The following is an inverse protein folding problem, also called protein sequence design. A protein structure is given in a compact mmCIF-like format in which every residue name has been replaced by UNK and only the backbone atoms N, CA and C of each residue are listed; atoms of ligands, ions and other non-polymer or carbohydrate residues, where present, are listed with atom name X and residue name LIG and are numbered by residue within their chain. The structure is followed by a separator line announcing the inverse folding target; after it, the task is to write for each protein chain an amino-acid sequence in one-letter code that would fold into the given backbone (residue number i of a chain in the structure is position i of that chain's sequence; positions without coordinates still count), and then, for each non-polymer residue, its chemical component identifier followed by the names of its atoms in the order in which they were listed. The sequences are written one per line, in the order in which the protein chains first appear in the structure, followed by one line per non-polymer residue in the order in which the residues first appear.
data_IF_205051583037
#
_entry.id   IF_205051583037
#
_cell.length_a   1.000
_cell.length_b   1.000
_cell.length_c   1.000
_cell.angle_alpha   90.00
_cell.angle_beta   90.00
_cell.angle_gamma   90.00
#
_symmetry.space_group_name_H-M   'P 1'
#
loop_
_entity.id
_entity.type
_entity.pdbx_description
1 polymer ?
#
# COMPACT_ATOMS: atom_id res chain seq x y z
N UNK A 1 15.96 -17.89 16.46
CA UNK A 1 14.98 -17.35 15.87
C UNK A 1 15.79 -17.54 14.24
N UNK A 2 15.66 -17.82 13.09
CA UNK A 2 15.74 -16.87 12.12
C UNK A 2 14.84 -15.65 11.88
N UNK A 3 15.90 -14.79 11.25
CA UNK A 3 15.60 -13.58 10.59
C UNK A 3 14.23 -13.47 9.80
N UNK A 4 13.36 -13.16 9.93
CA UNK A 4 12.00 -13.21 8.96
C UNK A 4 12.40 -12.85 7.86
N UNK A 5 12.49 -13.93 6.07
CA UNK A 5 12.02 -13.65 5.56
C UNK A 5 10.70 -13.24 4.19
N UNK A 6 9.54 -12.90 4.83
CA UNK A 6 8.95 -12.21 4.21
C UNK A 6 8.18 -12.12 5.20
N UNK A 7 7.02 -11.05 4.44
CA UNK A 7 5.58 -10.31 5.31
C UNK A 7 5.12 -11.76 6.00
N UNK A 8 4.73 -12.27 5.06
CA UNK A 8 3.99 -13.80 5.57
C UNK A 8 4.34 -15.13 5.78
N UNK A 9 3.87 -16.21 6.26
CA UNK A 9 4.08 -17.78 5.95
C UNK A 9 2.39 -17.78 5.58
N UNK A 10 2.31 -18.90 4.66
CA UNK A 10 1.20 -19.42 4.83
C UNK A 10 1.12 -20.82 5.46
N UNK A 11 -0.01 -20.55 6.24
CA UNK A 11 -0.47 -22.24 6.80
C UNK A 11 -2.05 -22.36 6.61
N UNK A 12 -1.98 -23.53 5.86
CA UNK A 12 -3.42 -23.98 5.53
C UNK A 12 -4.06 -22.35 4.39
N UNK A 13 -4.97 -22.32 5.23
CA UNK A 13 -6.00 -21.21 4.80
C UNK A 13 -5.62 -20.20 5.71
N UNK A 14 -4.42 -19.79 6.54
CA UNK A 14 -4.10 -19.01 7.02
C UNK A 14 -3.58 -18.41 6.70
N UNK A 15 -2.58 -17.08 7.07
CA UNK A 15 -1.42 -16.39 7.15
C UNK A 15 -1.22 -15.79 8.12
N UNK A 16 -0.06 -16.00 8.59
CA UNK A 16 1.01 -15.63 9.78
C UNK A 16 1.59 -14.26 9.51
N UNK A 17 1.18 -13.43 9.99
CA UNK A 17 2.17 -12.13 9.58
C UNK A 17 3.73 -12.45 10.75
N UNK A 18 4.62 -11.82 9.66
CA UNK A 18 5.81 -11.94 10.65
C UNK A 18 6.15 -10.41 10.56
N UNK A 19 6.73 -10.08 12.11
CA UNK A 19 7.60 -8.86 12.43
C UNK A 19 7.56 -7.42 11.27
N UNK A 20 8.04 -8.15 10.43
CA UNK A 20 7.77 -7.20 9.06
C UNK A 20 6.56 -6.12 8.63
N UNK A 21 5.84 -6.51 8.83
CA UNK A 21 4.67 -6.24 8.82
C UNK A 21 4.61 -5.11 9.56
N UNK A 22 5.11 -4.93 11.01
CA UNK A 22 5.10 -4.16 12.03
C UNK A 22 4.67 -2.50 11.27
N UNK A 23 3.48 -1.98 11.69
CA UNK A 23 3.57 -0.38 11.45
C UNK A 23 4.13 0.29 12.27
N UNK A 24 4.41 2.08 11.86
CA UNK A 24 4.70 3.11 13.25
C UNK A 24 3.70 3.09 14.26
N UNK A 25 1.97 2.78 14.60
CA UNK A 25 1.21 3.01 15.51
C UNK A 25 1.31 2.09 16.53
N UNK A 26 2.02 0.70 16.28
CA UNK A 26 2.29 0.16 17.64
C UNK A 26 2.60 -0.86 17.36
N UNK A 27 3.15 -1.79 18.42
CA UNK A 27 4.02 -3.14 18.71
C UNK A 27 3.49 -4.02 17.89
N UNK A 28 1.74 -4.39 18.13
CA UNK A 28 1.23 -5.54 17.71
C UNK A 28 0.21 -5.06 16.41
N UNK A 29 0.84 -4.07 16.07
CA UNK A 29 -0.04 -3.30 14.93
C UNK A 29 0.81 -3.39 13.33
N UNK A 30 0.17 -4.05 12.47
CA UNK A 30 0.18 -4.25 10.90
C UNK A 30 0.48 -2.53 10.35
N UNK A 31 1.48 -2.35 9.40
CA UNK A 31 1.55 -1.16 8.52
C UNK A 31 0.33 -1.34 7.32
N UNK A 32 -0.23 -0.86 6.89
CA UNK A 32 -1.76 -0.69 6.17
C UNK A 32 -1.53 -1.81 4.74
N UNK A 33 0.16 -2.15 4.04
CA UNK A 33 0.10 -2.16 2.93
C UNK A 33 0.53 -3.87 2.78
N UNK A 34 1.04 -4.57 3.85
CA UNK A 34 1.17 -5.45 3.60
C UNK A 34 -0.36 -6.54 3.46
N UNK A 35 -1.03 -5.92 4.60
CA UNK A 35 -2.71 -6.36 4.40
C UNK A 35 -3.42 -6.00 2.90
N UNK A 36 -3.00 -4.81 2.40
CA UNK A 36 -3.38 -4.44 1.11
C UNK A 36 -2.87 -5.42 -0.16
N UNK A 37 -1.62 -5.89 0.20
CA UNK A 37 -1.40 -6.76 -0.80
C UNK A 37 -1.79 -7.95 -0.80
N UNK A 38 -1.92 -8.29 0.62
CA UNK A 38 -2.23 -9.73 0.81
C UNK A 38 -3.58 -9.70 0.19
N UNK A 39 -4.72 -8.98 0.41
CA UNK A 39 -6.11 -9.02 -0.57
C UNK A 39 -6.02 -8.95 -1.93
N UNK A 40 -4.91 -7.87 -2.34
CA UNK A 40 -4.97 -8.55 -3.66
C UNK A 40 -4.18 -9.63 -4.30
N UNK A 41 -3.91 -9.92 -3.81
CA UNK A 41 -3.25 -11.61 -4.15
C UNK A 41 -4.22 -12.37 -3.96
N UNK A 42 -5.30 -12.70 -3.41
CA UNK A 42 -6.70 -13.46 -2.85
C UNK A 42 -7.06 -13.15 -4.16
N UNK A 43 -7.51 -11.72 -4.50
CA UNK A 43 -8.27 -11.37 -6.09
C UNK A 43 -7.25 -12.09 -7.38
N UNK A 44 -6.14 -11.89 -7.36
CA UNK A 44 -5.74 -12.04 -8.46
C UNK A 44 -5.68 -13.62 -8.03
N UNK A 45 -5.64 -14.59 -7.70
CA UNK A 45 -5.91 -15.84 -7.35
C UNK A 45 -7.00 -16.36 -8.16
N UNK A 46 -8.21 -15.48 -7.85
CA UNK A 46 -10.06 -15.81 -8.47
C UNK A 46 -9.83 -14.82 -9.78
N UNK A 47 -8.83 -13.59 -10.41
CA UNK A 47 -9.34 -13.10 -11.30
C UNK A 47 -8.23 -13.49 -12.63
N UNK A 48 -7.98 -14.40 -12.89
CA UNK A 48 -7.02 -14.95 -13.96
C UNK A 48 -6.37 -14.03 -14.99
N UNK A 49 -7.03 -13.89 -15.99
CA UNK A 49 -7.17 -12.94 -17.47
C UNK A 49 -7.27 -11.40 -16.77
N UNK A 50 -7.58 -11.52 -15.51
CA UNK A 50 -8.32 -10.05 -15.52
C UNK A 50 -7.01 -9.04 -14.34
N UNK A 51 -6.69 -7.62 -15.14
CA UNK A 51 -5.92 -7.07 -14.52
C UNK A 51 -6.77 -5.82 -14.13
N UNK A 52 -6.04 -5.88 -12.25
CA UNK A 52 -6.76 -4.73 -11.26
C UNK A 52 -6.68 -3.78 -11.55
N UNK A 53 -8.00 -3.00 -11.83
CA UNK A 53 -8.14 -1.24 -12.45
C UNK A 53 -8.38 -0.22 -10.66
N UNK A 54 -8.76 -1.04 -10.26
CA UNK A 54 -9.32 0.04 -8.82
C UNK A 54 -9.36 -1.56 -7.48
N UNK A 55 -8.63 -0.92 -6.55
CA UNK A 55 -8.76 -1.19 -5.01
C UNK A 55 -9.27 -0.50 -4.17
N UNK A 56 -10.02 -0.29 -3.64
CA UNK A 56 -10.49 0.23 -2.35
C UNK A 56 -10.57 -0.45 -0.88
N UNK A 57 -9.58 -0.19 0.10
CA UNK A 57 -9.64 -0.81 1.15
C UNK A 57 -10.17 0.00 2.10
N UNK A 58 -11.08 0.07 3.38
CA UNK A 58 -11.51 0.20 4.53
C UNK A 58 -10.76 -0.41 5.73
N UNK A 59 -9.84 0.23 6.78
CA UNK A 59 -9.71 -0.94 7.81
C UNK A 59 -10.29 -0.11 9.08
N UNK A 60 -11.33 -1.00 8.72
CA UNK A 60 -12.07 -1.20 10.18
C UNK A 60 -11.61 -1.36 11.80
N UNK A 61 -10.38 -1.73 11.68
CA UNK A 61 -9.82 -2.09 12.95
C UNK A 61 -8.55 -2.22 12.97
N UNK A 62 -7.49 -1.58 14.06
CA UNK A 62 -5.95 -1.76 13.54
C UNK A 62 -5.66 -3.40 13.51
N UNK A 63 -5.02 -3.56 12.12
CA UNK A 63 -4.59 -4.70 11.44
C UNK A 63 -4.07 -5.40 12.49
N UNK A 64 -4.40 -7.08 13.23
CA UNK A 64 -2.86 -7.06 14.51
C UNK A 64 -1.80 -8.08 13.49
N UNK A 65 -0.89 -8.06 14.36
CA UNK A 65 -0.03 -8.97 13.69
C UNK A 65 -0.08 -10.29 14.56
N UNK A 66 -1.14 -10.85 14.29
CA UNK A 66 -1.91 -12.08 14.38
C UNK A 66 -2.21 -13.36 12.95
N UNK A 67 -2.20 -14.32 13.04
CA UNK A 67 -2.83 -15.37 12.00
C UNK A 67 -4.34 -14.50 11.45
N UNK A 68 -4.37 -14.30 10.49
CA UNK A 68 -5.07 -13.82 9.07
C UNK A 68 -6.12 -14.37 8.20
N UNK A 69 -7.18 -14.49 7.86
CA UNK A 69 -7.73 -15.53 6.74
C UNK A 69 -8.54 -14.30 5.87
N UNK A 70 -8.37 -14.30 4.82
CA UNK A 70 -8.68 -13.75 3.20
C UNK A 70 -9.90 -14.15 2.90
N UNK A 71 -11.35 -13.61 2.81
CA UNK A 71 -12.21 -14.16 1.95
C UNK A 71 -12.97 -13.21 0.94
N UNK A 72 -12.52 -13.80 -0.73
CA UNK A 72 -12.85 -13.28 -1.37
C UNK A 72 -14.38 -13.34 -2.17
N UNK A 73 -15.34 -12.56 -2.77
CA UNK A 73 -16.63 -12.49 -2.88
C UNK A 73 -16.32 -11.98 -4.44
N UNK A 74 -16.63 -12.67 -5.12
CA UNK A 74 -17.44 -12.09 -7.05
C UNK A 74 -18.60 -12.27 -7.01
N UNK A 75 -18.88 -10.44 -6.71
CA UNK A 75 -20.14 -9.71 -6.70
C UNK A 75 -20.93 -9.74 -8.00
N UNK A 76 -19.65 -9.51 -9.07
CA UNK A 76 -20.22 -9.29 -10.88
C UNK A 76 -19.38 -10.17 -11.79
N UNK A 77 -19.53 -11.14 -12.39
CA UNK A 77 -19.14 -11.78 -13.30
C UNK A 77 -19.24 -11.64 -14.91
N UNK A 78 -18.45 -10.49 -14.83
CA UNK A 78 -18.63 -9.89 -16.25
C UNK A 78 -17.87 -10.29 -17.51
N UNK A 79 -18.05 -9.98 -18.51
CA UNK A 79 -16.56 -10.53 -19.68
C UNK A 79 -15.60 -9.46 -19.55
N UNK A 80 -15.83 -8.69 -19.28
CA UNK A 80 -14.53 -7.35 -19.61
C UNK A 80 -14.70 -6.76 -18.22
N UNK A 81 -15.53 -6.80 -17.60
CA UNK A 81 -15.19 -5.98 -15.98
C UNK A 81 -15.86 -7.24 -14.54
N UNK A 82 -14.71 -7.80 -13.81
CA UNK A 82 -15.80 -8.10 -12.52
C UNK A 82 -14.89 -7.27 -11.32
N UNK A 83 -15.91 -7.68 -10.43
CA UNK A 83 -16.15 -6.78 -9.01
C UNK A 83 -15.90 -7.97 -8.35
N UNK A 84 -14.85 -7.65 -6.92
CA UNK A 84 -15.07 -8.51 -5.94
C UNK A 84 -15.53 -7.37 -4.70
N UNK A 85 -15.55 -8.16 -3.58
CA UNK A 85 -15.56 -7.86 -2.30
C UNK A 85 -14.49 -8.65 -1.94
N UNK A 86 -13.93 -8.35 -0.84
CA UNK A 86 -12.75 -9.11 0.12
C UNK A 86 -12.62 -8.75 1.36
N UNK A 87 -12.96 -9.69 2.36
CA UNK A 87 -12.76 -9.91 3.80
C UNK A 87 -11.49 -10.16 4.27
N UNK A 88 -10.87 -9.25 5.39
CA UNK A 88 -9.72 -10.04 6.08
C UNK A 88 -10.26 -9.63 7.83
N UNK A 89 -9.62 -11.20 8.43
CA UNK A 89 -10.17 -11.45 9.53
C UNK A 89 -9.44 -12.02 9.81
N UNK A 90 -9.21 -11.75 11.72
CA UNK A 90 -8.44 -12.13 12.60
C UNK A 90 -8.71 -14.07 13.09
N UNK A 91 -8.37 -14.32 13.80
CA UNK A 91 -8.61 -15.61 14.43
C UNK A 91 -10.18 -15.92 15.26
N UNK A 92 -10.51 -14.56 15.70
CA UNK A 92 -11.42 -14.50 16.76
C UNK A 92 -12.76 -14.18 15.31
N UNK A 93 -12.61 -14.47 14.19
CA UNK A 93 -13.65 -14.04 12.95
C UNK A 93 -13.88 -12.36 12.91
N UNK A 94 -13.36 -11.80 14.04
CA UNK A 94 -13.13 -10.26 13.86
C UNK A 94 -13.02 -9.58 12.38
N UNK A 95 -13.25 -8.79 11.91
CA UNK A 95 -13.20 -8.60 10.67
C UNK A 95 -12.60 -7.14 10.65
N UNK A 96 -11.18 -7.24 10.24
CA UNK A 96 -10.43 -5.93 10.51
C UNK A 96 -10.22 -5.04 9.32
N UNK A 97 -10.51 -5.86 8.09
CA UNK A 97 -10.40 -4.86 6.91
C UNK A 97 -11.18 -5.33 5.97
N UNK A 98 -11.79 -4.52 5.27
CA UNK A 98 -12.97 -4.78 4.03
C UNK A 98 -12.15 -3.90 3.06
N UNK A 99 -12.34 -4.73 1.49
CA UNK A 99 -12.13 -4.36 0.10
C UNK A 99 -13.07 -4.59 -0.78
N UNK A 100 -13.20 -3.57 -2.15
CA UNK A 100 -13.51 -3.60 -2.74
C UNK A 100 -12.58 -3.71 -4.40
N UNK A 101 -12.76 -4.65 -4.91
CA UNK A 101 -11.88 -4.13 -6.24
C UNK A 101 -12.49 -4.63 -7.78
N UNK A 102 -12.33 -3.60 -8.42
CA UNK A 102 -12.45 -3.97 -10.38
C UNK A 102 -11.20 -4.24 -10.83
N UNK A 103 -11.45 -5.50 -11.30
CA UNK A 103 -10.66 -6.27 -12.23
C UNK A 103 -11.49 -5.83 -13.74
N UNK A 104 -10.40 -5.31 -14.41
CA UNK A 104 -10.97 -5.42 -16.34
C UNK A 104 -9.86 -6.52 -17.10
N UNK A 105 -10.63 -6.79 -17.80
CA UNK A 105 -9.89 -7.83 -19.42
C UNK A 105 -9.09 -6.86 -19.90
N UNK A 106 -7.67 -6.91 -19.97
CA UNK A 106 -6.92 -6.49 -21.03
C UNK A 106 -7.56 -6.67 -22.51
N UNK A 107 -7.63 -5.69 -23.47
CA UNK A 107 -8.04 -5.83 -24.45
C UNK A 107 -6.62 -5.59 -25.49
N UNK A 108 -7.06 -6.05 -26.95
CA UNK A 108 -5.70 -5.19 -27.61
C UNK A 108 -6.44 -3.98 -28.18
N UNK A 109 -6.40 -2.81 -27.81
CA UNK A 109 -6.58 -1.73 -28.00
C UNK A 109 -6.81 -1.37 -29.37
N UNK A 110 -7.40 -1.34 -30.05
CA UNK A 110 -7.34 -0.47 -31.39
C UNK A 110 -7.19 1.31 -31.74
N UNK A 111 -6.61 1.61 -30.34
CA UNK A 111 -5.71 3.24 -30.08
C UNK A 111 -4.55 3.00 -30.17
N UNK A 112 -3.64 3.83 -31.31
CA UNK A 112 -1.99 4.42 -31.56
C UNK A 112 -2.31 5.51 -30.18
N UNK A 113 -3.23 5.92 -29.44
CA UNK A 113 -3.27 6.68 -28.52
C UNK A 113 -2.42 6.77 -27.49
N UNK A 114 -1.40 7.03 -27.33
CA UNK A 114 -0.17 6.96 -26.08
C UNK A 114 -0.10 8.79 -25.59
N UNK A 115 -0.73 9.12 -24.71
CA UNK A 115 -0.52 10.59 -23.98
C UNK A 115 1.50 10.00 -23.56
N UNK A 116 1.68 11.02 -23.50
CA UNK A 116 3.41 11.00 -22.99
C UNK A 116 2.78 11.30 -21.78
N UNK A 117 3.44 10.75 -20.82
CA UNK A 117 3.80 11.07 -19.33
C UNK A 117 4.58 11.14 -19.08
N UNK A 118 5.17 12.32 -18.16
CA UNK A 118 6.39 12.95 -17.59
C UNK A 118 6.46 11.76 -16.37
N UNK A 119 7.88 11.08 -16.13
CA UNK A 119 8.28 10.10 -15.48
C UNK A 119 8.93 11.18 -13.85
N UNK A 120 8.74 10.24 -13.16
CA UNK A 120 9.35 10.77 -11.63
C UNK A 120 11.07 10.89 -11.72
N UNK A 121 11.24 12.01 -11.57
CA UNK A 121 12.72 12.16 -11.65
C UNK A 121 13.34 13.07 -10.48
N UNK A 122 14.50 12.90 -9.69
CA UNK A 122 15.43 11.97 -10.52
C UNK A 122 15.02 10.03 -10.30
N UNK A 123 15.59 9.36 -11.32
CA UNK A 123 15.21 7.93 -11.07
C UNK A 123 15.62 7.51 -9.67
N UNK A 124 15.63 6.35 -9.61
CA UNK A 124 16.07 5.49 -8.21
C UNK A 124 17.39 5.70 -7.52
N UNK A 125 18.30 5.29 -8.75
CA UNK A 125 19.51 5.01 -8.80
C UNK A 125 20.39 6.41 -8.76
N UNK A 126 19.30 7.54 -9.06
CA UNK A 126 20.06 8.81 -8.46
C UNK A 126 19.62 9.27 -7.43
N UNK A 127 18.72 8.91 -6.80
CA UNK A 127 17.70 9.46 -5.73
C UNK A 127 18.57 9.16 -4.18
N UNK A 128 18.78 9.77 -3.27
CA UNK A 128 19.28 9.24 -2.11
C UNK A 128 18.46 7.93 -1.37
N UNK A 129 19.15 7.85 -0.18
CA UNK A 129 18.38 6.43 0.57
C UNK A 129 17.66 7.36 1.50
N UNK A 130 16.87 6.80 2.14
CA UNK A 130 15.76 7.38 2.62
C UNK A 130 15.11 6.30 3.86
N UNK A 131 15.15 7.23 5.41
CA UNK A 131 14.19 5.82 6.16
C UNK A 131 13.36 6.66 6.89
N UNK A 132 11.81 6.34 7.29
CA UNK A 132 11.11 7.47 7.26
C UNK A 132 11.39 7.01 9.34
N UNK A 133 11.11 8.48 10.00
CA UNK A 133 11.79 8.78 11.09
C UNK A 133 10.89 8.56 12.54
N UNK A 134 9.57 8.26 11.72
CA UNK A 134 8.27 7.67 12.76
C UNK A 134 8.47 5.74 13.06
N UNK A 135 9.08 5.51 12.51
CA UNK A 135 9.43 3.78 12.89
C UNK A 135 10.13 3.60 14.22
N UNK A 136 9.52 3.23 14.84
CA UNK A 136 10.61 3.73 16.79
C UNK A 136 10.79 2.27 17.04
N UNK A 137 10.35 0.65 16.23
CA UNK A 137 10.93 -0.47 16.30
C UNK A 137 12.13 -0.65 15.12
N UNK A 138 13.40 -1.51 15.96
CA UNK A 138 14.63 -1.81 14.99
C UNK A 138 14.09 -2.54 14.04
N UNK A 139 13.15 -3.36 13.88
CA UNK A 139 12.63 -4.41 12.72
C UNK A 139 11.03 -4.01 12.70
N UNK A 140 10.85 -3.82 11.06
CA UNK A 140 8.90 -3.71 10.84
C UNK A 140 8.85 -3.08 9.21
N UNK A 141 7.82 -3.14 8.71
CA UNK A 141 7.68 -2.84 7.47
C UNK A 141 8.57 -1.59 7.20
N UNK A 142 9.21 -0.87 7.37
CA UNK A 142 10.64 0.27 7.57
C UNK A 142 11.99 -0.16 6.89
N UNK A 143 12.19 -2.03 7.14
CA UNK A 143 13.16 -2.79 7.16
C UNK A 143 13.12 -3.80 5.72
N UNK A 144 12.20 -3.97 5.61
CA UNK A 144 11.49 -4.83 4.51
C UNK A 144 10.91 -4.04 2.75
N UNK A 145 11.27 -2.55 3.28
CA UNK A 145 11.30 -1.74 2.15
C UNK A 145 12.37 -0.67 2.15
N UNK A 146 13.49 -0.79 0.88
CA UNK A 146 14.35 0.59 0.44
C UNK A 146 13.29 1.50 -0.03
N UNK A 147 13.74 2.68 0.46
CA UNK A 147 13.31 4.15 0.11
C UNK A 147 14.22 4.49 -0.20
N UNK A 148 14.40 5.69 -1.22
CA UNK A 148 14.82 6.85 -1.69
C UNK A 148 14.13 8.41 -2.23
N UNK A 149 14.49 9.28 -1.85
CA UNK A 149 14.19 10.39 -1.83
C UNK A 149 14.20 11.31 -3.25
N UNK A 150 13.69 10.94 -3.88
CA UNK A 150 13.16 11.20 -5.82
C UNK A 150 13.22 12.99 -5.42
N UNK A 151 12.21 13.41 -4.42
CA UNK A 151 11.98 14.93 -4.62
C UNK A 151 11.56 15.45 -3.45
N UNK A 152 11.18 16.50 -3.04
CA UNK A 152 10.44 17.69 -2.11
C UNK A 152 11.36 17.15 -0.31
N UNK A 153 10.59 17.18 0.81
CA UNK A 153 11.39 17.01 2.08
C UNK A 153 9.89 16.41 2.99
N UNK A 154 10.02 15.13 3.68
CA UNK A 154 8.95 14.78 4.38
C UNK A 154 8.38 16.13 5.61
N UNK A 155 7.28 16.12 6.33
CA UNK A 155 6.89 17.52 6.55
C UNK A 155 6.38 18.46 6.39
N UNK A 156 6.54 18.65 4.51
CA UNK A 156 6.19 19.82 3.89
C UNK A 156 5.18 19.72 3.25
N UNK A 157 4.29 18.51 3.16
CA UNK A 157 3.06 18.02 2.73
C UNK A 157 3.27 17.78 1.40
N UNK A 158 4.35 17.98 0.77
CA UNK A 158 4.65 17.50 -0.70
C UNK A 158 5.64 16.78 -0.83
N UNK A 159 6.05 15.81 -1.05
CA UNK A 159 7.24 14.68 -1.03
C UNK A 159 7.31 13.68 -2.32
N UNK A 160 8.32 13.18 -2.77
CA UNK A 160 8.09 12.27 -3.97
C UNK A 160 9.29 10.79 -3.36
N UNK A 161 8.99 9.85 -3.01
CA UNK A 161 9.56 8.76 -2.48
C UNK A 161 9.66 7.44 -3.90
N UNK A 162 10.93 7.07 -4.17
CA UNK A 162 10.91 5.77 -4.87
C UNK A 162 11.06 4.85 -3.57
N UNK A 163 10.29 3.37 -4.19
CA UNK A 163 10.32 2.20 -2.80
C UNK A 163 9.96 1.57 -3.59
N UNK A 164 11.06 0.27 -2.96
CA UNK A 164 11.50 -1.15 -3.61
C UNK A 164 11.38 -2.03 -2.44
N UNK A 165 10.37 -3.51 -2.82
CA UNK A 165 10.40 -4.39 -1.93
C UNK A 165 11.81 -5.68 -1.58
N UNK A 166 12.00 -5.86 0.00
CA UNK A 166 13.29 -6.60 -0.04
C UNK A 166 13.33 -8.18 0.21
N UNK A 167 12.08 -7.84 0.41
CA UNK A 167 11.25 -9.52 0.89
C UNK A 167 9.83 -10.01 0.25
N UNK A 168 10.10 -11.15 0.41
CA UNK A 168 8.35 -11.24 -0.68
C UNK A 168 7.41 -11.65 -0.04
N UNK A 169 6.17 -10.94 -0.11
CA UNK A 169 4.91 -11.06 0.69
C UNK A 169 4.43 -12.07 1.28
N UNK A 170 4.31 -13.54 0.51
CA UNK A 170 4.12 -14.33 1.07
C UNK A 170 5.79 -15.25 0.88
N UNK A 171 6.20 -16.43 1.91
CA UNK A 171 7.08 -17.02 1.91
C UNK A 171 6.95 -17.98 0.87
N UNK A 172 8.29 -18.13 0.09
CA UNK A 172 8.61 -19.13 -1.36
C UNK A 172 7.52 -18.47 -2.65
N UNK A 173 6.96 -17.33 -2.50
CA UNK A 173 6.62 -16.84 -3.74
C UNK A 173 6.64 -15.36 -4.10
N UNK A 174 7.01 -14.91 -5.77
CA UNK A 174 7.20 -14.10 -6.44
C UNK A 174 6.09 -13.00 -6.28
N UNK A 175 6.40 -11.79 -5.57
CA UNK A 175 5.31 -11.04 -5.76
C UNK A 175 5.29 -10.18 -6.71
N UNK A 176 3.54 -10.05 -7.04
CA UNK A 176 3.26 -9.57 -8.67
C UNK A 176 2.99 -7.82 -8.40
N UNK A 177 3.04 -7.48 -9.94
CA UNK A 177 3.48 -5.99 -9.93
C UNK A 177 2.02 -5.24 -8.82
N UNK A 178 0.62 -5.84 -9.07
CA UNK A 178 -0.39 -5.17 -8.48
C UNK A 178 -0.18 -5.17 -6.90
N UNK A 179 0.48 -6.92 -6.21
CA UNK A 179 0.29 -6.86 -4.94
C UNK A 179 1.95 -5.81 -4.78
N UNK A 180 3.08 -5.39 -5.33
CA UNK A 180 4.28 -4.23 -5.00
C UNK A 180 3.86 -3.07 -5.08
N UNK A 181 2.87 -2.55 -5.59
CA UNK A 181 2.18 -0.98 -5.77
C UNK A 181 1.22 -1.06 -4.46
N UNK A 182 0.33 -2.41 -4.22
CA UNK A 182 -0.48 -1.72 -2.90
C UNK A 182 0.14 -2.23 -1.75
N UNK A 183 1.41 -2.80 -1.74
CA UNK A 183 2.23 -2.77 -0.82
C UNK A 183 2.65 -1.43 -0.20
N UNK A 184 3.31 -0.78 -1.11
CA UNK A 184 3.84 0.75 -0.85
C UNK A 184 2.65 1.77 -1.36
N UNK A 185 1.35 1.86 -1.54
CA UNK A 185 0.47 2.66 -1.84
C UNK A 185 0.22 3.35 -0.66
N UNK A 186 -0.14 2.32 0.40
CA UNK A 186 -0.11 3.32 1.84
C UNK A 186 0.69 3.75 2.46
N UNK A 187 2.09 4.02 2.28
CA UNK A 187 3.14 5.01 2.46
C UNK A 187 2.77 6.30 1.78
N UNK A 188 1.93 6.51 1.14
CA UNK A 188 1.55 8.05 0.83
C UNK A 188 1.41 8.82 1.64
N UNK A 189 0.67 8.62 2.64
CA UNK A 189 0.16 9.62 4.05
C UNK A 189 1.57 10.30 4.43
N UNK A 190 2.39 8.90 4.86
CA UNK A 190 3.87 9.19 5.30
C UNK A 190 4.81 10.15 4.11
N UNK A 191 4.70 9.53 3.52
CA UNK A 191 5.26 10.83 1.94
C UNK A 191 5.04 12.14 1.96
N UNK A 192 3.83 12.11 1.84
CA UNK A 192 3.49 13.64 1.69
C UNK A 192 3.03 14.28 3.28
N UNK A 193 3.38 14.17 4.23
CA UNK A 193 3.41 14.18 5.40
C UNK A 193 3.30 15.70 5.54
N UNK A 194 1.98 16.41 6.20
CA UNK A 194 2.34 17.97 6.35
C UNK A 194 2.68 18.00 8.45
N UNK A 195 2.63 17.27 9.06
CA UNK A 195 2.60 17.18 10.19
C UNK A 195 4.64 16.65 10.84
N UNK A 196 4.60 16.96 11.91
CA UNK A 196 5.65 16.21 12.39
C UNK A 196 5.57 15.04 13.17
N UNK A 197 5.72 13.91 12.46
CA UNK A 197 5.07 12.72 12.99
C UNK A 197 5.37 12.23 14.42
N UNK A 198 6.32 13.11 14.82
CA UNK A 198 7.27 12.86 16.15
C UNK A 198 6.43 13.88 17.10
N UNK A 199 5.95 14.87 16.74
CA UNK A 199 5.02 15.51 17.74
C UNK A 199 3.62 15.53 17.97
N UNK A 200 3.00 15.19 16.99
CA UNK A 200 1.55 14.99 16.35
C UNK A 200 1.50 13.74 16.69
N UNK A 201 -0.26 13.15 17.17
CA UNK A 201 -0.64 12.13 16.67
C UNK A 201 -0.54 11.69 15.74
N UNK A 202 -0.08 10.70 15.33
CA UNK A 202 0.10 9.85 13.92
C UNK A 202 -1.30 10.38 13.37
N UNK A 203 -1.29 11.01 11.76
CA UNK A 203 -2.42 10.90 10.97
C UNK A 203 -2.53 9.25 10.43
N UNK A 204 -3.53 9.24 11.12
CA UNK A 204 -4.22 7.63 10.51
C UNK A 204 -4.93 7.53 9.40
N UNK A 205 -4.82 7.19 7.97
CA UNK A 205 -5.91 6.62 7.00
C UNK A 205 -6.80 5.73 7.74
N UNK A 206 -7.89 5.96 7.67
CA UNK A 206 -8.98 4.90 7.70
C UNK A 206 -9.80 4.45 6.85
N UNK A 207 -8.80 4.54 5.21
CA UNK A 207 -8.75 3.67 3.93
C UNK A 207 -7.87 3.97 3.28
N UNK A 208 -8.27 2.65 2.09
CA UNK A 208 -6.63 3.47 0.74
C UNK A 208 -7.47 3.42 -0.32
N UNK A 209 -7.67 4.14 -0.67
CA UNK A 209 -8.05 3.53 -2.73
C UNK A 209 -7.15 4.03 -3.92
N UNK A 210 -6.72 2.38 -4.51
CA UNK A 210 -5.68 3.09 -5.65
C UNK A 210 -6.45 2.43 -7.08
N UNK A 211 -6.43 3.82 -7.90
CA UNK A 211 -6.82 3.09 -9.46
C UNK A 211 -5.62 3.03 -10.29
N UNK A 212 -5.36 1.95 -11.13
CA UNK A 212 -4.98 1.97 -12.35
C UNK A 212 -4.97 1.68 -13.39
N UNK A 213 -4.21 2.69 -14.62
CA UNK A 213 -4.50 2.35 -15.55
C UNK A 213 -3.66 1.69 -16.51
N UNK A 214 -2.47 1.18 -15.71
CA UNK A 214 -1.36 0.45 -16.01
C UNK A 214 -1.18 -0.65 -14.97
N UNK A 215 -0.24 -1.85 -15.29
CA UNK A 215 0.27 -2.47 -14.02
C UNK A 215 2.14 -2.33 -14.00
N UNK A 216 2.61 -2.04 -13.11
CA UNK A 216 3.68 -1.25 -12.74
C UNK A 216 4.91 -2.46 -13.41
N UNK A 217 5.96 -2.00 -13.78
CA UNK A 217 6.93 -3.08 -14.42
C UNK A 217 8.49 -2.26 -13.56
N UNK A 218 8.79 -3.55 -13.15
CA UNK A 218 10.15 -3.66 -12.45
C UNK A 218 10.09 -3.53 -10.87
N UNK A 219 10.91 -3.44 -10.37
CA UNK A 219 11.13 -3.24 -8.58
C UNK A 219 10.71 -2.36 -7.87
N UNK A 220 11.25 -0.95 -8.47
CA UNK A 220 10.42 0.61 -8.12
C UNK A 220 9.57 0.97 -8.08
N UNK A 221 8.96 1.51 -7.07
CA UNK A 221 7.25 2.11 -7.67
C UNK A 221 7.51 3.27 -6.78
N UNK A 222 7.20 4.73 -7.39
CA UNK A 222 7.60 5.71 -7.17
C UNK A 222 6.03 6.80 -6.52
N UNK A 223 6.25 6.87 -5.27
CA UNK A 223 4.84 7.47 -4.80
C UNK A 223 5.44 9.18 -4.93
N UNK A 224 4.34 10.09 -5.65
CA UNK A 224 4.40 11.64 -5.14
C UNK A 224 3.37 12.12 -4.65
N UNK A 225 3.50 12.54 -3.37
CA UNK A 225 2.32 12.65 -2.08
C UNK A 225 1.89 13.84 -2.15
N UNK A 226 0.86 14.22 -1.97
CA UNK A 226 0.48 15.84 -1.45
C UNK A 226 -0.58 15.57 -0.51
N UNK A 227 -0.68 16.02 0.54
CA UNK A 227 -1.74 15.90 1.52
C UNK A 227 -2.15 17.47 2.01
N UNK A 228 -3.15 17.63 2.60
CA UNK A 228 -4.11 18.60 3.16
C UNK A 228 -4.88 18.15 4.31
N UNK A 229 -4.22 19.09 5.22
CA UNK A 229 -5.14 18.50 6.52
C UNK A 229 -5.63 20.68 6.96
N UNK A 230 -7.54 20.18 7.52
CA UNK A 230 -8.06 21.30 7.56
C UNK A 230 -7.90 21.36 9.37
N UNK A 231 -8.00 22.28 10.00
CA UNK A 231 -7.82 22.52 11.73
C UNK A 231 -8.89 21.61 12.37
N UNK A 232 -9.85 21.22 11.68
CA UNK A 232 -10.31 20.10 12.55
C UNK A 232 -10.05 18.93 12.38
N UNK A 233 -9.18 18.46 12.13
CA UNK A 233 -8.42 17.35 11.77
C UNK A 233 -8.80 16.25 11.15
N UNK A 234 -9.48 16.73 9.88
CA UNK A 234 -9.94 15.84 8.66
C UNK A 234 -8.98 15.78 7.51
N UNK A 235 -8.24 15.32 6.84
CA UNK A 235 -7.17 15.37 5.65
C UNK A 235 -7.37 14.61 4.67
N UNK A 236 -6.76 14.81 3.22
CA UNK A 236 -6.59 13.53 2.54
C UNK A 236 -5.12 14.03 1.77
N UNK A 237 -4.36 12.80 1.67
CA UNK A 237 -3.27 12.78 0.75
C UNK A 237 -3.72 11.70 -0.51
N UNK A 238 -3.42 13.07 -1.69
CA UNK A 238 -3.29 12.23 -2.90
C UNK A 238 -1.95 11.67 -3.01
N UNK A 239 -1.91 10.68 -4.37
CA UNK A 239 -0.28 10.54 -4.13
C UNK A 239 -0.95 9.88 -5.57
N UNK A 240 0.32 10.54 -6.51
CA UNK A 240 0.05 9.72 -8.04
C UNK A 240 1.66 8.54 -7.99
N UNK A 241 1.27 7.35 -8.43
CA UNK A 241 1.83 6.47 -8.37
C UNK A 241 2.55 6.41 -9.68
N UNK A 242 3.88 5.78 -9.60
CA UNK A 242 4.97 5.31 -11.09
C UNK A 242 5.36 4.53 -10.84
N UNK A 243 5.99 3.48 -11.70
CA UNK A 243 7.06 3.01 -12.06
C UNK A 243 8.11 3.98 -12.70
N UNK A 244 9.26 3.09 -12.95
CA UNK A 244 10.39 3.83 -13.97
C UNK A 244 9.80 4.13 -15.19
N UNK A 245 8.91 3.49 -15.82
CA UNK A 245 8.71 4.45 -17.05
C UNK A 245 7.61 5.31 -17.13
N UNK A 246 7.22 5.93 -16.12
CA UNK A 246 5.86 6.68 -15.70
C UNK A 246 4.83 6.66 -15.20
N UNK A 247 4.00 7.59 -14.94
CA UNK A 247 2.59 6.62 -13.42
C UNK A 247 2.07 5.70 -14.09
N UNK A 248 1.34 4.81 -12.93
CA UNK A 248 0.89 4.19 -13.05
C UNK A 248 -0.97 4.39 -13.17
N UNK A 249 -1.04 4.88 -12.27
CA UNK A 249 -2.09 5.66 -11.42
C UNK A 249 -2.29 6.36 -9.99
N UNK A 250 -3.33 6.28 -9.09
CA UNK A 250 -3.48 7.40 -8.54
C UNK A 250 -4.02 6.98 -7.32
N UNK A 251 -3.50 6.75 -6.00
CA UNK A 251 -3.96 6.58 -4.91
C UNK A 251 -4.64 7.44 -4.08
N UNK A 252 -5.91 7.23 -2.92
CA UNK A 252 -6.63 8.59 -2.05
C UNK A 252 -6.42 7.98 -0.72
N UNK A 253 -6.31 8.72 0.20
CA UNK A 253 -6.62 8.26 1.69
C UNK A 253 -7.05 9.36 2.64
N UNK A 254 -8.19 8.86 3.26
CA UNK A 254 -8.80 9.97 4.05
C UNK A 254 -8.09 9.71 5.47
N UNK A 255 -7.99 11.30 6.04
CA UNK A 255 -6.89 11.30 6.80
C UNK A 255 -7.50 11.47 8.29
N UNK A 256 -7.34 11.07 9.39
CA UNK A 256 -7.58 11.49 10.98
C UNK A 256 -6.10 12.25 11.32
N UNK A 257 -6.26 13.75 11.79
CA UNK A 257 -5.21 13.89 12.67
C UNK A 257 -5.65 14.69 13.72
N UNK A 258 -3.97 14.34 14.94
CA UNK A 258 -4.90 14.77 15.86
C UNK A 258 -3.47 15.04 16.95
N UNK A 259 -3.83 15.65 18.02
CA UNK A 259 -2.49 15.92 19.21
C UNK A 259 -2.15 14.89 19.98
N UNK A 260 -1.45 14.15 20.21
CA UNK A 260 -1.09 13.12 21.20
C UNK A 260 -1.75 13.48 22.25
N UNK A 261 -2.62 12.78 22.77
CA UNK A 261 -2.85 12.83 24.50
C UNK A 261 -1.31 13.33 25.14
N UNK A 262 -1.65 14.03 26.18
CA UNK A 262 -0.10 14.67 27.15
C UNK A 262 -0.28 13.20 27.84
N UNK A 263 0.62 12.75 27.68
CA UNK A 263 1.81 11.50 28.37
C UNK A 263 1.24 11.76 29.83
#
# INVERSE_FOLDING_TARGET
MSEPCAFFEQDGARFIPSVLTRGPWGPEHQHGGPPSALMARAIEDEAESFQLARFTIDFVQPVPIAPLTVRVEQVRAGRRARNYVVELSSDDDLVVARATALVLRPASAASEVAIPHKRLEPPPAQSEPFVFPFFRASVGYHTAIESRVARGRMGSGKAALWMSQRVPLVAGEGPSPAQRILLMADSGSGVGAVLDPVSFAPFINADLSVSLHRLPEGEWMGLEAVTTIEPHGIGLTRTCLYDVHGPIGEGLQSLVAGRMPAA
#
